data_IF_021335607966
#
_entry.id   IF_021335607966
#
_cell.length_a   1.000
_cell.length_b   1.000
_cell.length_c   1.000
_cell.angle_alpha   90.00
_cell.angle_beta   90.00
_cell.angle_gamma   90.00
#
_symmetry.space_group_name_H-M   'P 1'
#
loop_
_entity.id
_entity.type
_entity.pdbx_description
1 polymer ?
#
# COMPACT_ATOMS: atom_id res chain seq x y z
N UNK A 1 39.56 15.07 -9.52
CA UNK A 1 38.68 15.80 -8.78
C UNK A 1 37.31 15.07 -9.08
N UNK A 2 36.70 14.13 -7.89
CA UNK A 2 35.14 13.79 -7.85
C UNK A 2 34.41 14.23 -8.34
N UNK A 3 33.69 14.72 -9.29
CA UNK A 3 32.07 15.32 -8.96
C UNK A 3 31.38 15.34 -7.96
N UNK A 4 31.19 16.09 -7.17
CA UNK A 4 30.33 16.17 -6.28
C UNK A 4 28.93 15.82 -6.58
N UNK A 5 28.20 14.97 -6.61
CA UNK A 5 26.72 14.03 -6.97
C UNK A 5 25.89 14.96 -5.79
N UNK A 6 25.94 16.47 -6.39
CA UNK A 6 24.49 17.06 -5.38
C UNK A 6 23.40 16.17 -5.32
N UNK A 7 22.96 15.84 -4.27
CA UNK A 7 21.98 15.04 -3.77
C UNK A 7 21.10 15.79 -4.91
N UNK A 8 19.83 14.86 -5.33
CA UNK A 8 18.59 15.53 -6.43
C UNK A 8 18.02 16.27 -5.36
N UNK A 9 17.57 17.66 -6.06
CA UNK A 9 16.61 18.29 -5.70
C UNK A 9 15.52 18.26 -5.71
N UNK A 10 14.50 18.37 -4.71
CA UNK A 10 12.92 18.17 -4.94
C UNK A 10 12.48 19.01 -4.34
N UNK A 11 11.23 19.69 -4.96
CA UNK A 11 9.96 20.28 -4.44
C UNK A 11 9.63 20.26 -2.73
N UNK A 12 9.44 21.30 -1.87
CA UNK A 12 9.00 21.09 -0.86
C UNK A 12 7.65 20.08 -0.87
N UNK A 13 7.68 19.12 0.06
CA UNK A 13 6.49 17.73 -0.38
C UNK A 13 6.88 16.94 -1.27
N UNK A 14 8.13 17.20 -2.21
CA UNK A 14 8.91 15.69 -2.82
C UNK A 14 9.24 14.74 -1.87
N UNK A 15 9.31 13.05 -2.31
CA UNK A 15 9.60 12.38 -1.22
C UNK A 15 10.69 11.48 -2.68
N UNK A 16 11.93 11.60 -1.93
CA UNK A 16 13.03 11.27 -2.92
C UNK A 16 13.35 9.91 -2.47
N UNK A 17 13.85 9.14 -3.80
CA UNK A 17 14.52 7.72 -3.00
C UNK A 17 13.83 6.87 -2.45
N UNK A 18 12.72 6.75 -2.50
CA UNK A 18 11.44 6.07 -1.55
C UNK A 18 11.40 4.48 -2.63
N UNK A 19 12.60 3.58 -1.15
CA UNK A 19 12.72 2.02 -1.66
C UNK A 19 11.54 1.44 -1.61
N UNK A 20 10.76 0.70 -2.68
CA UNK A 20 9.70 0.18 -2.39
C UNK A 20 9.42 -1.32 -3.14
N UNK A 21 8.53 -2.19 -3.02
CA UNK A 21 9.00 -3.57 -3.29
C UNK A 21 7.14 -3.63 -3.62
N UNK A 22 6.52 -3.78 -4.86
CA UNK A 22 5.13 -3.86 -5.15
C UNK A 22 4.98 -4.93 -5.66
N UNK A 23 3.91 -5.61 -4.90
CA UNK A 23 3.02 -7.38 -5.41
C UNK A 23 1.79 -7.11 -5.79
N UNK A 24 1.65 -7.36 -6.84
CA UNK A 24 0.61 -7.19 -7.25
C UNK A 24 -0.52 -8.53 -7.71
N UNK A 25 -1.60 -8.95 -7.47
CA UNK A 25 -2.48 -10.27 -7.46
C UNK A 25 -4.28 -9.68 -7.99
N UNK A 26 -4.55 -10.47 -8.87
CA UNK A 26 -5.76 -10.47 -9.25
C UNK A 26 -6.50 -11.72 -7.77
N UNK A 27 -7.58 -11.18 -7.25
CA UNK A 27 -8.79 -11.57 -6.40
C UNK A 27 -10.17 -11.64 -7.62
N UNK A 28 -11.21 -12.02 -6.67
CA UNK A 28 -12.24 -11.65 -6.81
C UNK A 28 -13.05 -10.61 -6.94
N UNK A 29 -13.71 -10.43 -7.66
CA UNK A 29 -14.18 -8.79 -7.64
C UNK A 29 -15.34 -8.98 -6.69
N UNK A 30 -16.05 -9.61 -6.70
CA UNK A 30 -16.81 -10.23 -5.24
C UNK A 30 -17.05 -10.03 -3.92
N UNK A 31 -15.27 -10.36 -3.98
CA UNK A 31 -13.89 -10.32 -2.72
C UNK A 31 -14.01 -8.90 -2.16
N UNK A 32 -13.67 -8.02 -3.00
CA UNK A 32 -13.15 -6.68 -3.32
C UNK A 32 -14.47 -6.17 -2.78
N UNK A 33 -15.25 -6.07 -3.76
CA UNK A 33 -16.73 -5.78 -3.38
C UNK A 33 -17.51 -5.72 -1.89
N UNK A 34 -16.89 -6.53 -0.94
CA UNK A 34 -17.69 -7.02 0.13
C UNK A 34 -16.52 -6.14 1.59
N UNK A 35 -15.56 -5.62 1.19
CA UNK A 35 -14.51 -4.83 1.86
C UNK A 35 -14.90 -3.47 1.09
N UNK A 36 -15.49 -2.80 0.29
CA UNK A 36 -15.40 -1.41 0.13
C UNK A 36 -16.34 -0.67 0.88
N UNK A 37 -16.30 0.47 1.53
CA UNK A 37 -17.39 0.99 2.41
C UNK A 37 -18.21 1.70 1.03
N UNK A 38 -19.34 2.17 1.48
CA UNK A 38 -20.61 2.84 0.75
C UNK A 38 -20.07 3.99 0.65
N UNK A 39 -20.28 3.87 -1.07
CA UNK A 39 -20.04 4.86 -2.13
C UNK A 39 -18.76 4.78 -3.08
N UNK A 40 -18.25 4.01 -2.84
CA UNK A 40 -17.13 2.91 -3.87
C UNK A 40 -17.82 1.73 -4.61
N UNK A 41 -17.07 2.03 -5.69
CA UNK A 41 -17.26 0.42 -6.00
C UNK A 41 -15.93 -0.01 -6.60
N UNK A 42 -16.06 -1.72 -6.94
CA UNK A 42 -15.00 -2.12 -7.98
C UNK A 42 -14.00 -1.37 -8.69
N UNK A 43 -12.90 -1.64 -8.51
CA UNK A 43 -12.72 -0.59 -10.29
C UNK A 43 -12.28 -1.77 -11.52
N UNK A 44 -12.47 -1.90 -12.27
CA UNK A 44 -12.08 -2.14 -14.24
C UNK A 44 -11.62 -3.34 -13.57
N UNK A 45 -10.45 -3.83 -12.72
CA UNK A 45 -9.93 -4.78 -12.38
C UNK A 45 -9.87 -5.46 -10.98
N UNK A 46 -10.04 -6.43 -10.81
CA UNK A 46 -10.32 -6.85 -9.33
C UNK A 46 -8.53 -7.09 -8.61
N UNK A 47 -7.94 -5.94 -8.32
CA UNK A 47 -6.49 -5.57 -8.02
C UNK A 47 -6.33 -5.87 -6.90
N UNK A 48 -5.49 -6.37 -5.87
CA UNK A 48 -4.79 -6.25 -4.71
C UNK A 48 -3.79 -5.98 -5.27
N UNK A 49 -2.78 -4.78 -4.46
CA UNK A 49 -1.68 -4.52 -4.13
C UNK A 49 -1.12 -4.14 -3.28
N UNK A 50 0.26 -4.65 -2.77
CA UNK A 50 0.74 -4.92 -1.79
C UNK A 50 2.08 -4.11 -1.60
N UNK A 51 2.16 -3.14 -1.47
CA UNK A 51 3.67 -2.41 -1.57
C UNK A 51 4.31 -2.55 -0.12
N UNK A 52 5.38 -3.19 -0.03
CA UNK A 52 6.57 -2.98 1.12
C UNK A 52 7.41 -1.99 0.95
N UNK A 53 7.49 -1.39 1.93
CA UNK A 53 8.43 -0.14 1.61
C UNK A 53 9.19 0.27 3.16
N UNK A 54 10.55 1.05 2.54
CA UNK A 54 10.98 1.65 3.68
C UNK A 54 10.88 3.23 3.60
N UNK A 55 10.20 4.08 4.23
CA UNK A 55 10.56 5.36 4.32
C UNK A 55 11.04 6.16 5.50
N UNK A 56 11.56 7.41 5.14
CA UNK A 56 12.07 8.15 6.42
C UNK A 56 11.31 9.45 6.79
N UNK A 57 10.79 8.46 7.62
CA UNK A 57 9.30 9.83 8.99
C UNK A 57 10.49 10.38 10.07
N UNK A 58 10.45 11.54 9.66
CA UNK A 58 11.19 12.45 11.21
C UNK A 58 12.78 11.66 11.78
N UNK A 59 13.54 11.72 10.06
CA UNK A 59 14.62 11.01 10.23
C UNK A 59 15.01 9.29 10.76
N UNK A 60 13.75 8.94 10.99
CA UNK A 60 13.75 7.43 11.80
C UNK A 60 13.44 6.90 10.50
N UNK A 61 13.58 5.52 10.00
CA UNK A 61 13.17 4.64 9.00
C UNK A 61 11.48 3.67 9.96
N UNK A 62 10.38 4.28 8.39
CA UNK A 62 9.29 3.32 8.67
C UNK A 62 9.39 2.48 8.21
N UNK A 63 9.25 1.45 8.61
CA UNK A 63 8.58 0.23 7.72
C UNK A 63 7.69 -0.19 7.88
N UNK A 64 6.73 -0.48 6.67
CA UNK A 64 5.53 -1.03 6.26
C UNK A 64 5.52 -1.23 5.32
N UNK A 65 3.98 -2.28 5.12
CA UNK A 65 2.81 -2.41 4.23
C UNK A 65 1.83 -1.65 3.60
N UNK A 66 1.46 -1.26 2.46
CA UNK A 66 0.39 -0.68 1.96
C UNK A 66 -0.63 -1.76 1.33
N UNK A 67 -1.77 -2.09 1.79
CA UNK A 67 -2.77 -3.00 1.36
C UNK A 67 -3.86 -2.31 0.60
N UNK A 68 -3.83 -2.11 -0.86
CA UNK A 68 -4.89 -1.35 -1.52
C UNK A 68 -5.57 -2.50 -2.50
N UNK A 69 -6.56 -2.30 -2.72
CA UNK A 69 -7.73 -2.64 -3.93
C UNK A 69 -8.01 -1.80 -4.87
N UNK A 70 -7.92 -1.92 -6.06
CA UNK A 70 -8.47 -1.24 -7.40
C UNK A 70 -9.92 -0.86 -7.09
N UNK A 71 -9.94 0.20 -7.17
CA UNK A 71 -10.97 0.58 -6.72
C UNK A 71 -12.02 2.19 -7.23
N UNK A 72 -12.96 2.89 -7.59
CA UNK A 72 -13.67 3.81 -8.50
C UNK A 72 -14.69 4.52 -7.09
N UNK A 73 -14.70 5.78 -7.12
CA UNK A 73 -14.87 7.02 -6.26
C UNK A 73 -15.95 7.97 -7.30
N UNK A 74 -16.71 8.11 -6.87
CA UNK A 74 -17.30 9.33 -8.43
C UNK A 74 -17.40 8.99 -9.24
N UNK A 75 -17.46 8.13 -9.86
CA UNK A 75 -16.55 7.70 -11.30
C UNK A 75 -15.18 8.14 -11.57
N UNK A 76 -14.15 8.02 -10.20
CA UNK A 76 -12.57 8.51 -10.72
C UNK A 76 -12.36 7.55 -10.23
N UNK A 77 -11.53 6.37 -10.85
CA UNK A 77 -10.70 5.49 -10.62
C UNK A 77 -9.63 5.74 -9.44
N UNK A 78 -9.45 4.24 -8.76
CA UNK A 78 -8.09 4.58 -7.80
C UNK A 78 -7.90 3.45 -6.94
N UNK A 79 -7.13 3.74 -5.76
CA UNK A 79 -7.08 2.68 -4.98
C UNK A 79 -7.45 2.73 -3.87
N UNK A 80 -8.21 2.05 -2.99
CA UNK A 80 -8.45 2.28 -2.19
C UNK A 80 -8.08 1.21 -0.96
N UNK A 81 -7.72 2.07 0.08
CA UNK A 81 -6.44 1.55 1.26
C UNK A 81 -7.68 0.95 2.63
N UNK A 82 -7.45 -0.33 1.66
CA UNK A 82 -7.58 -1.35 2.88
C UNK A 82 -7.06 -1.60 4.43
N UNK A 83 -6.02 -1.48 4.30
CA UNK A 83 -4.87 -1.05 5.68
C UNK A 83 -3.48 -0.67 5.39
N UNK A 84 -2.71 -0.45 6.09
CA UNK A 84 -1.39 0.37 6.23
C UNK A 84 -0.75 0.33 7.72
N UNK A 85 -0.10 -0.97 7.15
CA UNK A 85 0.78 -1.40 8.56
C UNK A 85 2.24 -0.66 8.76
N UNK A 86 2.66 -0.24 9.67
CA UNK A 86 3.61 0.48 9.90
C UNK A 86 4.03 0.02 11.74
N UNK A 87 5.42 0.01 11.73
CA UNK A 87 6.36 0.20 13.44
C UNK A 87 6.17 1.08 14.15
N UNK A 88 6.00 2.73 13.12
CA UNK A 88 5.92 4.00 14.03
C UNK A 88 4.57 4.26 15.00
N UNK A 89 4.28 3.93 16.17
CA UNK A 89 2.91 4.16 16.73
C UNK A 89 2.84 5.38 16.56
N UNK A 90 3.75 6.42 16.69
CA UNK A 90 2.74 7.69 16.54
C UNK A 90 2.49 8.38 15.18
N UNK A 91 2.84 7.79 13.86
CA UNK A 91 2.70 8.06 13.00
C UNK A 91 1.10 7.49 12.65
N UNK A 92 0.87 6.10 13.28
CA UNK A 92 -0.52 5.12 13.45
C UNK A 92 -1.54 6.90 13.87
N UNK A 93 -1.03 7.07 14.84
CA UNK A 93 -2.41 7.72 15.40
C UNK A 93 -2.77 9.21 14.57
N UNK A 94 -1.87 9.46 14.38
CA UNK A 94 -1.75 10.69 14.06
C UNK A 94 -2.41 11.02 12.59
N UNK A 95 -2.28 9.82 11.96
CA UNK A 95 -2.44 9.32 10.47
C UNK A 95 -4.48 9.33 10.48
N UNK A 96 -5.07 8.44 11.36
CA UNK A 96 -6.00 7.69 11.80
C UNK A 96 -7.03 9.09 12.34
N UNK A 97 -6.19 9.71 12.94
CA UNK A 97 -7.18 10.53 13.80
C UNK A 97 -7.31 12.15 12.78
N UNK A 98 -6.45 12.30 11.81
CA UNK A 98 -6.00 13.61 11.36
C UNK A 98 -6.80 13.49 9.44
N UNK A 99 -6.25 12.05 9.30
CA UNK A 99 -7.05 12.18 7.58
C UNK A 99 -7.71 10.42 7.57
N UNK A 100 -7.64 9.85 8.40
CA UNK A 100 -8.66 8.80 8.17
C UNK A 100 -7.72 7.41 7.30
N UNK A 101 -6.40 7.48 7.70
CA UNK A 101 -5.57 6.87 6.80
C UNK A 101 -5.56 5.37 8.07
N UNK A 102 -5.72 4.16 7.14
CA UNK A 102 -6.54 3.01 7.96
C UNK A 102 -5.16 2.41 8.11
N UNK A 103 -4.45 3.10 9.45
CA UNK A 103 -2.84 2.83 10.06
C UNK A 103 -2.92 1.70 10.71
N UNK A 104 -2.46 0.83 11.09
CA UNK A 104 -2.23 -0.17 12.09
C UNK A 104 -1.00 -0.66 12.55
N UNK A 105 -0.80 -1.10 13.46
CA UNK A 105 0.97 -1.68 14.52
C UNK A 105 1.12 -2.80 13.81
N UNK A 106 1.97 -2.64 12.89
CA UNK A 106 2.79 -4.05 12.71
C UNK A 106 4.35 -3.89 12.15
N UNK A 107 4.79 -5.50 11.99
CA UNK A 107 6.61 -5.38 11.76
C UNK A 107 6.67 -5.69 10.32
N UNK A 108 7.23 -4.99 9.70
CA UNK A 108 7.91 -5.15 8.58
C UNK A 108 9.54 -5.37 8.21
N UNK A 109 9.63 -6.40 7.81
CA UNK A 109 10.71 -6.68 7.49
C UNK A 109 10.83 -6.93 5.37
N UNK A 110 11.88 -5.88 5.30
CA UNK A 110 12.10 -5.50 3.47
C UNK A 110 13.97 -5.14 2.87
N UNK A 111 14.38 -6.27 2.75
CA UNK A 111 15.45 -6.45 2.05
C UNK A 111 15.81 -6.59 0.61
N UNK A 112 17.18 -6.31 0.17
CA UNK A 112 17.81 -6.85 -0.71
C UNK A 112 19.02 -7.53 -0.40
N UNK A 113 19.43 -9.10 -0.36
CA UNK A 113 21.13 -9.02 -1.02
C UNK A 113 21.29 -10.09 -2.35
N UNK A 114 22.26 -9.05 -3.22
CA UNK A 114 22.33 -9.33 -4.67
C UNK A 114 21.16 -8.94 -4.94
N UNK A 115 20.98 -10.34 -5.96
CA UNK A 115 19.64 -10.04 -6.73
C UNK A 115 18.69 -11.16 -5.61
N UNK A 116 18.42 -11.52 -4.48
CA UNK A 116 17.73 -11.56 -3.64
C UNK A 116 16.86 -10.68 -3.19
N UNK A 117 15.27 -10.82 -2.97
CA UNK A 117 14.37 -9.96 -2.29
C UNK A 117 13.48 -10.16 -1.49
N UNK A 118 13.70 -9.75 -0.10
CA UNK A 118 12.67 -10.86 0.58
C UNK A 118 12.07 -9.27 1.01
N UNK A 119 10.28 -9.62 1.65
CA UNK A 119 10.04 -9.00 2.38
C UNK A 119 9.07 -9.54 3.59
N UNK A 120 8.80 -9.24 4.76
CA UNK A 120 7.74 -10.09 5.97
C UNK A 120 6.85 -9.00 6.23
N UNK A 121 5.44 -8.91 6.36
CA UNK A 121 5.00 -8.37 7.79
C UNK A 121 4.43 -9.14 8.81
N UNK A 122 4.55 -8.99 9.86
CA UNK A 122 3.58 -9.60 10.86
C UNK A 122 2.99 -8.99 11.79
N UNK A 123 2.17 -8.88 12.34
CA UNK A 123 1.04 -8.26 13.27
C UNK A 123 0.20 -9.47 14.21
N UNK A 124 0.76 -8.99 15.82
CA UNK A 124 0.41 -9.32 16.82
C UNK A 124 0.81 -11.01 16.39
N UNK A 125 2.06 -10.78 16.27
CA UNK A 125 3.38 -12.12 15.91
C UNK A 125 2.66 -13.08 15.32
N UNK A 126 1.77 -12.75 14.05
CA UNK A 126 1.16 -13.86 13.20
C UNK A 126 1.63 -13.12 11.88
N UNK A 127 2.34 -13.62 11.23
CA UNK A 127 2.75 -13.37 9.80
C UNK A 127 2.07 -13.43 8.57
N UNK A 128 1.43 -12.64 7.82
CA UNK A 128 0.18 -12.46 7.30
C UNK A 128 0.41 -12.02 5.72
N UNK A 129 1.39 -11.34 5.36
CA UNK A 129 1.99 -11.24 4.06
C UNK A 129 3.41 -11.51 3.95
N UNK A 130 3.92 -12.23 3.09
CA UNK A 130 5.58 -12.80 3.12
C UNK A 130 5.68 -12.82 1.05
N UNK A 131 6.71 -12.40 0.66
CA UNK A 131 7.46 -12.60 -0.57
C UNK A 131 9.05 -12.93 -0.43
N UNK A 132 9.32 -13.92 -1.27
CA UNK A 132 10.68 -14.76 -1.15
C UNK A 132 10.27 -14.13 -3.07
N UNK A 133 11.75 -13.79 -3.83
CA UNK A 133 11.87 -13.53 -5.15
C UNK A 133 13.83 -13.39 -5.62
N UNK A 134 14.07 -12.83 -6.87
CA UNK A 134 15.10 -12.80 -7.51
C UNK A 134 14.65 -11.54 -8.18
N UNK A 135 15.59 -10.77 -8.23
CA UNK A 135 15.53 -9.64 -9.75
C UNK A 135 16.54 -10.61 -10.40
N UNK A 136 15.34 -10.32 -11.70
CA UNK A 136 15.33 -11.39 -13.21
C UNK A 136 16.32 -10.52 -14.04
N UNK A 137 15.73 -8.65 -13.79
CA UNK A 137 16.15 -7.99 -14.59
C UNK A 137 15.63 -6.55 -14.41
N UNK A 138 16.37 -5.41 -15.01
CA UNK A 138 16.00 -4.12 -15.15
C UNK A 138 14.88 -3.58 -16.10
N UNK A 139 13.82 -2.89 -15.62
CA UNK A 139 12.93 -2.22 -16.62
C UNK A 139 12.79 -0.61 -16.64
N UNK A 140 12.12 -0.22 -18.14
CA UNK A 140 12.40 0.85 -18.28
C UNK A 140 11.66 1.78 -17.00
N UNK A 141 12.20 2.82 -16.87
CA UNK A 141 11.46 3.77 -15.56
C UNK A 141 9.94 3.61 -15.53
N UNK A 142 9.58 4.10 -17.23
CA UNK A 142 8.33 4.70 -17.17
C UNK A 142 8.36 6.04 -17.45
N UNK A 143 7.25 6.92 -17.60
CA UNK A 143 6.65 8.34 -17.75
C UNK A 143 6.33 8.34 -16.17
N UNK A 144 6.23 9.54 -15.56
CA UNK A 144 5.28 10.14 -14.38
C UNK A 144 3.79 9.62 -14.77
N UNK A 145 3.23 9.47 -13.29
CA UNK A 145 1.68 8.56 -13.69
C UNK A 145 1.31 9.48 -12.02
N UNK A 146 0.13 9.52 -12.62
CA UNK A 146 -0.97 10.51 -10.96
C UNK A 146 -1.74 9.26 -10.29
N UNK A 147 -1.74 8.84 -9.45
CA UNK A 147 -2.60 8.55 -8.58
C UNK A 147 -3.77 9.03 -7.50
N UNK A 148 -4.75 8.23 -7.65
CA UNK A 148 -5.85 8.69 -7.17
C UNK A 148 -5.78 7.59 -5.94
N UNK A 149 -6.20 7.87 -4.64
CA UNK A 149 -6.04 6.74 -3.49
C UNK A 149 -7.15 7.63 -2.50
N UNK A 150 -8.12 6.64 -1.85
CA UNK A 150 -9.36 6.65 -0.88
C UNK A 150 -9.06 6.09 0.13
N UNK A 151 -9.74 7.14 1.06
CA UNK A 151 -9.41 6.44 2.48
C UNK A 151 -10.54 6.63 2.94
N UNK A 152 -11.02 6.75 4.09
CA UNK A 152 -12.87 7.16 4.59
C UNK A 152 -12.10 7.06 6.20
N UNK A 153 -12.43 8.86 6.46
CA UNK A 153 -12.59 9.40 7.86
C UNK A 153 -14.04 9.21 8.27
N UNK A 154 -13.80 8.72 9.25
CA UNK A 154 -14.71 8.07 10.33
C UNK A 154 -14.35 8.44 11.92
N UNK A 155 -15.31 8.78 12.99
CA UNK A 155 -15.76 8.17 14.23
C UNK A 155 -16.80 7.94 14.65
N UNK A 156 -16.90 6.33 15.22
CA UNK A 156 -18.16 6.24 15.90
C UNK A 156 -18.47 6.80 16.82
N UNK A 157 -19.61 6.69 17.45
CA UNK A 157 -20.20 7.86 18.60
C UNK A 157 -20.10 6.84 19.54
N UNK A 158 -20.04 7.35 20.59
CA UNK A 158 -19.67 6.79 22.18
C UNK A 158 -21.16 5.87 22.68
N UNK A 159 -22.69 6.58 22.18
CA UNK A 159 -23.40 5.82 22.23
C UNK A 159 -24.06 4.48 21.92
N UNK A 160 -23.42 3.90 21.02
CA UNK A 160 -22.82 2.34 20.73
C UNK A 160 -24.21 1.90 19.77
N UNK A 161 -24.73 3.24 18.86
CA UNK A 161 -26.10 2.86 18.33
C UNK A 161 -25.64 2.27 17.24
N UNK A 162 -26.18 1.20 16.20
CA UNK A 162 -25.73 1.04 14.65
C UNK A 162 -25.61 2.41 13.99
N UNK A 163 -24.73 2.42 13.11
CA UNK A 163 -24.11 3.85 12.07
C UNK A 163 -24.56 5.32 12.73
N UNK A 164 -24.06 5.59 13.95
CA UNK A 164 -23.82 6.28 14.78
C UNK A 164 -22.39 7.21 15.10
N UNK A 165 -22.20 8.02 14.37
CA UNK A 165 -20.69 8.76 14.23
C UNK A 165 -20.65 10.17 14.70
N UNK A 166 -19.18 10.57 15.11
CA UNK A 166 -19.22 11.95 15.93
C UNK A 166 -19.43 13.18 14.79
N UNK A 167 -19.15 12.40 13.62
CA UNK A 167 -19.19 13.65 12.55
C UNK A 167 -19.18 12.61 11.18
N UNK A 168 -20.39 13.04 10.35
CA UNK A 168 -20.63 12.06 8.55
C UNK A 168 -19.58 11.45 8.10
N UNK A 169 -19.17 10.07 7.84
CA UNK A 169 -18.23 9.53 7.67
C UNK A 169 -17.85 10.07 5.86
N UNK A 170 -17.10 10.29 5.09
CA UNK A 170 -16.41 10.81 4.07
C UNK A 170 -15.13 10.72 3.77
N UNK A 171 -15.67 10.11 2.33
CA UNK A 171 -14.22 9.66 1.45
C UNK A 171 -13.01 10.80 1.54
N UNK A 172 -11.57 10.55 1.84
CA UNK A 172 -10.38 11.52 2.25
C UNK A 172 -10.12 11.01 0.77
N UNK A 173 -9.91 11.88 -0.48
CA UNK A 173 -9.13 11.81 -1.24
C UNK A 173 -7.39 11.85 -1.27
N UNK A 174 -6.86 11.19 -1.81
CA UNK A 174 -4.94 11.39 -1.32
C UNK A 174 -4.64 11.23 -3.46
N UNK A 175 -4.10 12.79 -3.63
CA UNK A 175 -3.72 12.62 -4.85
C UNK A 175 -1.80 12.95 -4.92
N UNK A 176 -1.66 11.75 -5.71
CA UNK A 176 -0.41 11.26 -5.68
C UNK A 176 1.00 11.37 -7.13
N UNK A 177 1.52 12.12 -7.52
CA UNK A 177 2.34 11.93 -8.39
C UNK A 177 3.64 11.38 -8.35
N UNK A 178 4.01 10.50 -9.03
CA UNK A 178 5.00 9.54 -8.81
C UNK A 178 6.11 9.37 -10.19
N UNK A 179 6.99 9.84 -9.90
CA UNK A 179 8.34 9.53 -10.82
C UNK A 179 8.93 8.56 -10.41
N UNK A 180 9.71 7.08 -11.04
CA UNK A 180 10.40 6.01 -11.23
C UNK A 180 11.93 6.55 -11.15
N UNK A 181 13.04 6.83 -10.32
CA UNK A 181 13.87 6.93 -10.63
C UNK A 181 14.74 5.03 -11.05
N UNK A 182 14.22 4.70 -10.26
CA UNK A 182 14.68 3.24 -10.90
C UNK A 182 14.38 2.05 -10.49
N UNK A 183 13.44 0.93 -11.32
CA UNK A 183 12.88 0.00 -11.54
C UNK A 183 13.23 -0.92 -12.16
N UNK A 184 13.17 -2.13 -11.07
CA UNK A 184 14.09 -3.62 -11.47
C UNK A 184 12.65 -4.76 -11.52
N UNK A 185 12.23 -5.52 -12.37
CA UNK A 185 11.51 -6.62 -12.48
C UNK A 185 12.15 -8.09 -11.30
N UNK A 186 11.25 -8.13 -10.47
CA UNK A 186 11.23 -9.63 -9.39
C UNK A 186 10.52 -10.60 -9.73
N UNK A 187 11.14 -11.56 -9.87
CA UNK A 187 9.99 -13.22 -10.09
C UNK A 187 10.25 -13.53 -8.46
N UNK A 188 9.13 -14.04 -8.05
CA UNK A 188 8.60 -14.74 -6.86
C UNK A 188 7.59 -15.48 -6.53
N UNK A 189 7.51 -16.12 -4.99
CA UNK A 189 6.98 -16.15 -4.46
C UNK A 189 5.73 -15.54 -3.08
N UNK A 190 4.52 -14.96 -3.40
CA UNK A 190 3.90 -14.13 -2.21
C UNK A 190 2.97 -15.65 -1.79
N UNK A 191 3.52 -14.99 -0.45
CA UNK A 191 2.53 -16.13 0.62
C UNK A 191 1.73 -15.29 1.45
N UNK A 192 0.16 -15.66 1.10
CA UNK A 192 -0.48 -15.06 2.45
C UNK A 192 -0.91 -15.99 3.17
N UNK A 193 -1.40 -15.35 4.38
CA UNK A 193 -1.71 -16.24 5.51
C UNK A 193 -3.04 -15.38 5.98
N UNK A 194 -3.65 -15.86 6.60
CA UNK A 194 -5.04 -15.97 7.77
C UNK A 194 -4.21 -15.94 9.37
N UNK A 195 -4.97 -14.55 9.98
CA UNK A 195 -4.71 -14.45 11.14
C UNK A 195 -6.07 -14.33 11.64
N UNK A 196 -6.10 -13.95 12.79
CA UNK A 196 -6.97 -13.57 13.83
C UNK A 196 -7.47 -12.28 13.57
N UNK A 197 -6.10 -11.27 13.44
CA UNK A 197 -6.76 -10.14 12.91
C UNK A 197 -6.30 -9.74 11.70
N UNK A 198 -6.01 -10.43 10.63
CA UNK A 198 -5.58 -10.06 8.92
C UNK A 198 -5.79 -11.35 8.66
N UNK A 199 -7.49 -11.51 7.96
CA UNK A 199 -7.96 -12.69 7.02
C UNK A 199 -7.52 -12.42 5.63
N UNK A 200 -6.23 -12.32 5.44
CA UNK A 200 -6.83 -11.69 4.26
C UNK A 200 -6.03 -12.93 2.88
N UNK A 201 -6.32 -13.69 3.31
CA UNK A 201 -5.57 -15.02 2.81
C UNK A 201 -7.01 -15.62 1.97
N UNK A 202 -8.16 -15.48 3.00
CA UNK A 202 -9.44 -15.87 3.36
C UNK A 202 -10.42 -15.03 2.23
N UNK A 203 -9.71 -13.80 2.33
CA UNK A 203 -10.97 -12.58 2.00
C UNK A 203 -10.38 -11.95 1.00
N UNK A 204 -9.08 -11.97 0.36
CA UNK A 204 -8.73 -11.61 -0.94
C UNK A 204 -7.71 -12.85 -1.42
N UNK A 205 -8.22 -13.80 -1.86
CA UNK A 205 -7.64 -14.98 -2.62
C UNK A 205 -7.28 -14.70 -3.78
N UNK A 206 -5.77 -15.26 -3.47
CA UNK A 206 -4.73 -14.79 -4.63
C UNK A 206 -5.11 -15.86 -5.76
N UNK A 207 -5.39 -15.31 -7.02
CA UNK A 207 -5.89 -15.67 -8.06
C UNK A 207 -4.69 -16.08 -8.74
N UNK A 208 -3.74 -15.20 -9.13
CA UNK A 208 -3.10 -15.21 -10.47
C UNK A 208 -2.68 -14.02 -9.79
N UNK A 209 -0.76 -14.17 -9.57
CA UNK A 209 0.23 -13.26 -9.33
C UNK A 209 0.70 -12.37 -10.61
N UNK A 210 0.25 -11.27 -10.17
CA UNK A 210 0.62 -10.24 -11.53
C UNK A 210 2.24 -10.35 -11.26
N UNK A 211 2.82 -10.12 -11.95
CA UNK A 211 4.38 -9.34 -12.28
C UNK A 211 4.43 -8.25 -12.00
N UNK A 212 5.48 -7.89 -10.75
CA UNK A 212 5.87 -6.47 -10.33
C UNK A 212 6.17 -5.96 -11.07
N UNK A 213 5.41 -4.91 -11.90
CA UNK A 213 5.76 -4.10 -12.45
C UNK A 213 4.66 -2.66 -12.21
N UNK A 214 4.94 -1.35 -12.00
CA UNK A 214 4.11 -0.25 -12.17
C UNK A 214 4.29 -0.23 -13.57
N UNK A 215 3.06 -0.85 -14.33
CA UNK A 215 2.32 -0.75 -15.67
C UNK A 215 1.91 1.01 -15.39
N UNK A 216 2.02 1.38 -16.11
CA UNK A 216 1.08 2.62 -16.53
C UNK A 216 -0.40 2.04 -17.07
N UNK A 217 -1.58 2.04 -16.80
CA UNK A 217 -2.85 2.04 -17.53
C UNK A 217 -2.46 2.41 -18.41
N UNK A 218 -3.09 1.63 -19.67
CA UNK A 218 -3.77 1.82 -20.73
C UNK A 218 -4.86 1.79 -20.97
#
# INVERSE_FOLDING_TARGET
MADSTTAPQGNPGDILNWPMLKVNYRTDAECIAKLLPPGLSVGAEPIVRLTFYNFPVQGEPEYGIVINVDADYDGVAGEYCLGFGIDQEQAIFISREKTGQPKFPAETSYYRLMNYVSAKTTHQGHTFAEFKGEVVGVEDNGPEFELNEWWIKCSRAVDDQPESYDFPPHVVKVFTKYGTAYKEKVQGQLILRDSPWDPIASQLPMRCLLYTSPSPRD
#
